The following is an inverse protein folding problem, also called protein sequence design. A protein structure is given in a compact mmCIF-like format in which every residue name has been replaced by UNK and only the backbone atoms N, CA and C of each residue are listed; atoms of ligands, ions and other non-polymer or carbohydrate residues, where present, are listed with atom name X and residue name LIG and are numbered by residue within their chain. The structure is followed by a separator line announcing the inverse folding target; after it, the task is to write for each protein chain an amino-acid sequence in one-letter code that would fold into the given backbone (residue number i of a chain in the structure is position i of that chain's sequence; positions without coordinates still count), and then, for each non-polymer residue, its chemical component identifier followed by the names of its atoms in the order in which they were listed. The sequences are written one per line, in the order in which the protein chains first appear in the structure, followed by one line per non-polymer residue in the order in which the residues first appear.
data_IF_748524182532
#
_entry.id   IF_748524182532
#
_cell.length_a   1.000
_cell.length_b   1.000
_cell.length_c   1.000
_cell.angle_alpha   90.00
_cell.angle_beta   90.00
_cell.angle_gamma   90.00
#
_symmetry.space_group_name_H-M   'P 1'
#
loop_
_entity.id
_entity.type
_entity.pdbx_description
1 polymer ?
#
# COMPACT_ATOMS: atom_id res chain seq x y z
N UNK A 1 15.29 -12.23 -15.11
CA UNK A 1 14.39 -11.08 -15.39
C UNK A 1 15.21 -10.97 -16.82
N UNK A 2 14.07 -10.84 -17.84
CA UNK A 2 13.91 -10.33 -19.32
C UNK A 2 14.94 -9.14 -19.96
N UNK A 3 15.85 -8.70 -20.50
CA UNK A 3 17.05 -7.35 -21.01
C UNK A 3 15.90 -6.69 -21.72
N UNK A 4 15.21 -7.49 -22.65
CA UNK A 4 13.94 -6.82 -23.14
C UNK A 4 12.60 -6.22 -22.87
N UNK A 5 12.56 -6.13 -21.53
CA UNK A 5 11.04 -6.42 -20.91
C UNK A 5 11.64 -4.59 -19.80
N UNK A 6 10.35 -3.50 -20.19
CA UNK A 6 10.69 -2.39 -19.47
C UNK A 6 9.58 -2.50 -18.65
N UNK A 7 9.47 -1.87 -17.28
CA UNK A 7 8.72 -2.22 -15.87
C UNK A 7 7.88 -0.34 -16.26
N UNK A 8 7.04 -0.73 -16.18
CA UNK A 8 6.52 0.55 -16.01
C UNK A 8 5.16 0.95 -15.01
N UNK A 9 6.37 1.82 -13.99
CA UNK A 9 5.26 1.98 -12.89
C UNK A 9 4.64 3.03 -12.48
N UNK A 10 3.56 3.16 -12.31
CA UNK A 10 2.50 4.25 -11.43
C UNK A 10 2.67 4.27 -10.06
N UNK A 11 2.57 5.81 -9.89
CA UNK A 11 2.89 5.79 -8.16
C UNK A 11 4.00 5.64 -7.89
N UNK A 12 5.23 5.92 -8.78
CA UNK A 12 6.11 5.77 -8.32
C UNK A 12 6.92 6.73 -7.43
N UNK A 13 6.28 7.85 -7.20
CA UNK A 13 7.00 8.76 -6.36
C UNK A 13 6.29 8.29 -4.65
N UNK A 14 5.21 7.01 -4.86
CA UNK A 14 5.04 7.10 -3.42
C UNK A 14 5.80 6.10 -2.47
N UNK A 15 5.15 5.61 -1.27
CA UNK A 15 5.83 4.92 -0.61
C UNK A 15 6.17 3.62 -1.45
N UNK A 16 5.23 2.84 -1.72
CA UNK A 16 5.58 1.29 -2.21
C UNK A 16 6.09 1.75 -3.51
N UNK A 17 5.97 2.48 -4.35
CA UNK A 17 6.18 2.26 -5.55
C UNK A 17 8.01 3.18 -5.92
N UNK A 18 8.36 3.88 -5.05
CA UNK A 18 9.39 4.09 -5.07
C UNK A 18 10.68 2.98 -4.80
N UNK A 19 9.98 2.27 -3.34
CA UNK A 19 10.69 1.20 -3.27
C UNK A 19 10.98 -0.26 -4.69
N UNK A 20 9.67 0.06 -5.11
CA UNK A 20 9.84 -0.87 -6.22
C UNK A 20 10.31 -0.57 -7.37
N UNK A 21 10.66 0.77 -7.91
CA UNK A 21 11.78 2.02 -8.79
C UNK A 21 13.20 1.61 -8.21
N UNK A 22 13.35 1.51 -7.06
CA UNK A 22 14.68 1.11 -6.42
C UNK A 22 14.97 0.11 -6.10
N UNK A 23 14.39 -1.51 -6.27
CA UNK A 23 14.53 -2.84 -6.41
C UNK A 23 14.95 -2.81 -7.32
N UNK A 24 14.08 -2.70 -8.83
CA UNK A 24 14.01 -3.14 -10.19
C UNK A 24 15.37 -2.39 -10.91
N UNK A 25 15.61 -1.10 -10.40
CA UNK A 25 17.01 -0.56 -10.83
C UNK A 25 18.48 -1.21 -10.17
N UNK A 26 17.73 -1.69 -8.77
CA UNK A 26 19.27 -2.31 -8.30
C UNK A 26 19.67 -3.80 -8.97
N UNK A 27 17.91 -4.44 -9.66
CA UNK A 27 18.84 -5.64 -10.41
C UNK A 27 19.00 -5.69 -11.46
N UNK A 28 19.01 -4.03 -12.61
CA UNK A 28 19.59 -3.58 -13.62
C UNK A 28 18.10 -4.10 -15.03
N UNK A 29 17.22 -3.74 -14.16
CA UNK A 29 16.20 -3.39 -14.95
C UNK A 29 16.11 -2.29 -15.61
N UNK A 30 15.53 -2.07 -17.16
CA UNK A 30 14.72 -0.69 -17.46
C UNK A 30 13.64 -0.80 -16.78
N UNK A 31 13.50 0.25 -16.13
CA UNK A 31 12.17 1.44 -15.15
C UNK A 31 11.52 2.64 -15.78
N UNK A 32 10.56 2.38 -16.17
CA UNK A 32 9.46 3.95 -16.57
C UNK A 32 9.18 4.25 -15.25
N UNK A 33 8.96 5.85 -14.58
CA UNK A 33 8.38 5.99 -13.41
C UNK A 33 7.42 6.99 -13.74
N UNK A 34 6.12 6.62 -13.67
CA UNK A 34 5.18 7.78 -13.93
C UNK A 34 5.07 8.78 -12.63
N UNK A 35 4.82 10.07 -12.68
CA UNK A 35 4.73 10.66 -11.66
C UNK A 35 3.64 12.13 -11.98
N UNK A 36 2.98 12.98 -11.13
CA UNK A 36 2.25 13.67 -11.22
C UNK A 36 3.18 15.15 -11.74
N UNK A 37 2.92 15.83 -12.54
CA UNK A 37 3.65 16.88 -13.11
C UNK A 37 3.94 17.72 -12.09
N UNK A 38 5.21 18.22 -11.53
CA UNK A 38 5.94 19.08 -10.81
C UNK A 38 5.90 18.23 -9.13
N UNK A 39 5.28 16.69 -9.62
CA UNK A 39 5.71 16.17 -7.79
C UNK A 39 6.80 16.19 -7.74
N UNK A 40 7.14 17.21 -6.23
CA UNK A 40 8.19 17.03 -5.14
C UNK A 40 8.67 15.90 -4.56
N UNK A 41 7.48 14.63 -4.73
CA UNK A 41 8.50 13.60 -4.25
C UNK A 41 9.31 12.88 -5.58
N UNK A 42 9.01 13.17 -6.60
CA UNK A 42 9.80 12.50 -7.76
C UNK A 42 11.33 12.51 -7.42
N UNK A 43 12.08 13.59 -6.79
CA UNK A 43 13.14 12.94 -6.59
C UNK A 43 13.72 11.68 -5.27
N UNK A 44 12.97 11.13 -5.19
CA UNK A 44 12.79 10.05 -4.15
C UNK A 44 13.05 8.89 -4.78
N UNK A 45 12.88 9.30 -6.69
CA UNK A 45 12.97 8.06 -7.52
C UNK A 45 14.27 7.83 -7.94
N UNK A 46 15.25 7.04 -8.02
CA UNK A 46 16.29 6.42 -8.66
C UNK A 46 16.80 7.17 -9.92
N UNK A 47 17.98 7.87 -9.80
CA UNK A 47 18.04 8.40 -11.30
C UNK A 47 18.31 7.82 -12.27
N UNK A 48 18.43 6.23 -11.91
CA UNK A 48 18.34 5.21 -13.42
C UNK A 48 17.23 5.22 -14.04
N UNK A 49 16.36 5.52 -12.99
CA UNK A 49 14.95 5.09 -13.54
C UNK A 49 14.09 6.39 -14.78
N UNK A 50 14.00 6.01 -15.62
CA UNK A 50 13.07 7.32 -16.73
C UNK A 50 12.10 7.91 -15.99
N UNK A 51 11.88 9.18 -15.66
CA UNK A 51 11.09 9.54 -15.04
C UNK A 51 9.96 10.30 -16.51
N UNK A 52 8.85 9.91 -16.60
CA UNK A 52 7.40 10.60 -17.52
C UNK A 52 6.50 11.14 -16.25
N UNK A 53 6.18 12.61 -16.78
CA UNK A 53 5.16 13.09 -16.25
C UNK A 53 3.71 13.09 -16.90
N UNK A 54 2.59 12.42 -15.88
CA UNK A 54 1.09 12.45 -16.68
C UNK A 54 0.54 11.98 -15.26
N UNK A 55 -0.53 11.80 -15.55
CA UNK A 55 -1.78 11.83 -14.71
C UNK A 55 -3.20 10.26 -15.16
N UNK A 56 -2.87 9.22 -14.36
CA UNK A 56 -3.72 8.25 -14.93
C UNK A 56 -5.21 8.01 -14.86
N UNK A 57 -4.84 9.72 -14.18
CA UNK A 57 -6.92 10.04 -14.68
C UNK A 57 -7.44 10.76 -16.39
N UNK A 58 -6.29 10.97 -17.02
CA UNK A 58 -5.58 11.11 -18.15
C UNK A 58 -5.00 10.52 -18.66
N UNK A 59 -5.77 9.90 -20.06
CA UNK A 59 -5.46 8.73 -20.76
C UNK A 59 -4.14 9.63 -21.69
N UNK A 60 -4.49 10.44 -22.17
CA UNK A 60 -3.88 11.53 -23.32
C UNK A 60 -1.91 11.64 -22.29
N UNK A 61 -2.23 11.97 -21.60
CA UNK A 61 -1.08 12.59 -20.58
C UNK A 61 0.04 11.42 -20.74
N UNK A 62 -0.74 9.68 -20.73
CA UNK A 62 0.38 8.54 -20.42
C UNK A 62 0.56 8.39 -21.87
N UNK A 63 0.80 8.65 -23.15
CA UNK A 63 0.71 7.64 -23.89
C UNK A 63 1.81 7.39 -23.92
N UNK A 64 2.84 8.87 -23.80
CA UNK A 64 4.65 8.31 -24.20
C UNK A 64 5.03 7.98 -23.06
N UNK A 65 4.31 7.50 -21.78
CA UNK A 65 4.52 6.38 -20.82
C UNK A 65 5.02 5.10 -21.03
N UNK A 66 3.29 4.88 -21.58
CA UNK A 66 3.04 3.46 -22.56
C UNK A 66 3.72 3.19 -23.80
N UNK A 67 4.32 3.96 -24.68
CA UNK A 67 5.00 3.59 -25.96
C UNK A 67 6.10 3.17 -25.73
N UNK A 68 5.97 1.88 -26.35
CA UNK A 68 7.31 0.71 -25.77
C UNK A 68 8.17 0.89 -27.37
N UNK A 69 9.67 0.53 -27.41
CA UNK A 69 10.38 0.49 -28.59
C UNK A 69 9.87 -0.66 -29.01
N UNK A 70 10.06 -1.07 -30.82
CA UNK A 70 10.34 -2.35 -31.08
C UNK A 70 11.27 -3.35 -31.04
N UNK A 71 10.99 -4.57 -30.50
CA UNK A 71 11.48 -5.54 -29.84
C UNK A 71 12.10 -5.57 -28.73
N UNK A 72 10.70 -4.76 -28.03
CA UNK A 72 10.70 -4.59 -26.05
C UNK A 72 8.88 -5.11 -25.87
N UNK A 73 9.21 -5.41 -24.56
CA UNK A 73 8.03 -5.50 -24.22
C UNK A 73 7.21 -4.55 -22.37
N UNK A 74 6.75 -4.72 -22.82
CA UNK A 74 6.41 -3.46 -21.23
C UNK A 74 5.59 -4.02 -19.90
N UNK A 75 5.68 -3.91 -18.78
CA UNK A 75 5.15 -4.92 -18.09
C UNK A 75 4.96 -3.63 -16.95
N UNK A 76 3.22 -3.23 -17.22
CA UNK A 76 2.72 -2.28 -16.20
C UNK A 76 2.46 -2.89 -14.58
N UNK A 77 3.27 -2.07 -13.58
CA UNK A 77 3.10 -1.79 -12.13
C UNK A 77 2.35 -0.73 -11.77
N UNK A 78 1.05 -1.20 -11.22
CA UNK A 78 -0.27 0.38 -11.30
C UNK A 78 -0.29 -0.13 -10.09
N UNK A 79 0.26 0.84 -9.17
CA UNK A 79 0.59 1.11 -7.47
C UNK A 79 -0.30 2.18 -7.20
N UNK A 80 -0.12 3.23 -7.96
CA UNK A 80 -0.64 4.81 -7.54
C UNK A 80 -2.41 4.30 -7.37
N UNK A 81 -2.32 5.50 -6.25
CA UNK A 81 -3.94 5.59 -5.58
C UNK A 81 -3.96 6.80 -4.54
N UNK A 82 -5.04 7.43 -4.43
CA UNK A 82 -5.25 8.03 -3.52
C UNK A 82 -5.47 6.82 -2.02
N UNK A 83 -4.87 7.09 -0.55
CA UNK A 83 -5.20 6.38 0.28
C UNK A 83 -5.72 7.72 1.36
N UNK A 84 -6.99 6.85 1.87
CA UNK A 84 -7.44 8.32 2.93
C UNK A 84 -8.09 7.31 3.92
N UNK A 85 -8.08 7.30 5.31
CA UNK A 85 -8.54 6.62 6.56
C UNK A 85 -9.92 7.09 6.72
N UNK A 86 -10.39 8.53 5.87
CA UNK A 86 -11.91 9.22 5.81
C UNK A 86 -12.72 8.12 5.46
N UNK A 87 -13.52 7.98 5.93
CA UNK A 87 -15.02 6.82 5.71
C UNK A 87 -15.52 6.93 4.44
N UNK A 88 -16.03 8.51 4.70
CA UNK A 88 -16.70 9.32 4.11
C UNK A 88 -16.55 8.94 2.39
N UNK A 89 -17.60 8.94 1.91
CA UNK A 89 -17.40 9.17 0.30
C UNK A 89 -16.82 10.31 -0.50
N UNK A 90 -15.74 9.78 -0.97
CA UNK A 90 -15.10 11.09 -1.77
C UNK A 90 -14.90 10.39 -3.15
N UNK A 91 -15.50 11.99 -3.67
CA UNK A 91 -15.85 11.64 -5.45
C UNK A 91 -14.38 11.67 -6.08
N UNK A 92 -13.01 12.26 -5.80
CA UNK A 92 -11.49 12.30 -6.10
C UNK A 92 -10.97 10.71 -5.92
N UNK A 93 -11.07 10.40 -4.56
CA UNK A 93 -11.06 9.02 -4.71
C UNK A 93 -11.04 8.14 -5.26
N UNK A 94 -12.79 7.87 -5.95
CA UNK A 94 -13.29 7.23 -6.84
C UNK A 94 -12.85 7.55 -7.99
N UNK A 95 -12.53 8.72 -8.22
CA UNK A 95 -12.24 9.17 -9.77
C UNK A 95 -10.55 8.68 -10.00
N UNK A 96 -9.70 8.69 -9.46
CA UNK A 96 -8.55 8.49 -9.10
C UNK A 96 -8.38 7.04 -8.77
N UNK A 97 -8.94 5.87 -8.24
CA UNK A 97 -8.72 4.80 -7.58
C UNK A 97 -9.47 4.16 -8.88
N UNK A 98 -10.83 4.09 -9.29
CA UNK A 98 -11.13 3.36 -10.17
C UNK A 98 -11.20 4.00 -11.23
N UNK A 99 -11.32 5.12 -11.64
CA UNK A 99 -11.82 5.72 -12.84
C UNK A 99 -10.14 5.57 -13.61
N UNK A 100 -9.02 5.76 -12.66
CA UNK A 100 -7.48 5.77 -13.06
C UNK A 100 -7.42 4.67 -13.72
N UNK A 101 -7.67 3.38 -12.33
CA UNK A 101 -7.42 2.03 -13.06
C UNK A 101 -7.71 1.43 -14.38
N UNK A 102 -9.39 2.33 -14.81
CA UNK A 102 -9.80 1.85 -15.66
C UNK A 102 -9.12 2.36 -16.78
N UNK A 103 -8.80 3.72 -17.08
CA UNK A 103 -7.37 4.10 -17.89
C UNK A 103 -6.12 3.14 -18.56
N UNK A 104 -5.84 2.69 -16.87
CA UNK A 104 -4.97 2.06 -17.17
C UNK A 104 -4.98 0.61 -18.18
N UNK A 105 -6.36 -0.03 -17.42
CA UNK A 105 -6.55 -1.37 -18.26
C UNK A 105 -7.05 -1.13 -19.88
N UNK A 106 -7.36 0.30 -20.43
CA UNK A 106 -7.81 0.30 -21.88
C UNK A 106 -6.21 0.68 -22.63
N UNK A 107 -5.09 1.37 -21.76
CA UNK A 107 -3.86 1.33 -22.19
C UNK A 107 -3.52 -0.12 -22.16
N UNK A 108 -3.32 -1.05 -21.32
CA UNK A 108 -2.96 -2.33 -21.69
C UNK A 108 -3.66 -2.81 -22.21
N UNK A 109 -4.69 -2.75 -23.24
CA UNK A 109 -5.45 -3.83 -24.33
C UNK A 109 -5.35 -2.91 -25.41
N UNK A 110 -4.78 -1.74 -25.67
CA UNK A 110 -4.62 -0.85 -26.72
C UNK A 110 -3.41 -0.97 -27.05
N UNK A 111 -2.67 -1.08 -26.29
CA UNK A 111 -1.02 -1.22 -26.19
C UNK A 111 -0.27 -2.67 -26.81
N UNK A 112 -0.53 -2.85 -28.04
CA UNK A 112 0.23 -4.16 -28.74
C UNK A 112 1.52 -4.94 -27.73
N UNK A 113 2.60 -4.00 -27.21
CA UNK A 113 3.46 -4.14 -26.55
C UNK A 113 3.30 -4.57 -25.00
N UNK A 114 2.35 -3.99 -24.31
CA UNK A 114 1.84 -4.41 -23.30
C UNK A 114 1.89 -5.75 -22.90
N UNK A 115 2.56 -6.61 -22.19
CA UNK A 115 2.35 -7.92 -22.02
C UNK A 115 1.40 -8.13 -20.63
N UNK A 116 1.76 -7.38 -19.89
CA UNK A 116 0.92 -7.84 -18.52
C UNK A 116 0.70 -6.31 -17.47
N UNK A 117 -0.37 -6.63 -16.72
CA UNK A 117 -0.68 -5.69 -15.41
C UNK A 117 -0.16 -6.29 -14.59
N UNK A 118 0.28 -6.06 -13.20
CA UNK A 118 0.17 -5.64 -11.74
C UNK A 118 -0.94 -4.57 -11.27
N UNK A 119 -1.97 -5.36 -10.41
CA UNK A 119 -2.50 -4.16 -9.95
C UNK A 119 -2.34 -4.09 -8.83
N UNK A 120 -2.08 -2.94 -8.09
CA UNK A 120 -1.87 -3.31 -6.50
C UNK A 120 -3.50 -2.63 -5.78
N UNK A 121 -3.88 -3.34 -5.06
CA UNK A 121 -5.03 -3.61 -4.84
C UNK A 121 -4.71 -3.47 -2.90
N UNK A 122 -5.75 -3.81 -2.34
CA UNK A 122 -5.31 -3.84 -0.90
C UNK A 122 -6.45 -5.17 0.05
N UNK A 123 -5.72 -5.33 1.21
CA UNK A 123 -6.70 -6.07 2.22
C UNK A 123 -7.70 -5.65 2.24
N UNK A 124 -8.13 -4.49 2.53
CA UNK A 124 -9.03 -3.68 2.59
C UNK A 124 -10.59 -3.76 1.36
N UNK A 125 -10.08 -4.22 0.33
CA UNK A 125 -10.81 -4.80 -0.90
C UNK A 125 -11.77 -5.91 -0.11
N UNK A 126 -11.06 -6.70 0.45
CA UNK A 126 -11.19 -7.89 0.96
C UNK A 126 -12.30 -8.06 1.68
N UNK A 127 -14.03 -8.62 1.63
CA UNK A 127 -14.88 -8.72 2.89
C UNK A 127 -13.74 -9.41 4.12
N UNK A 128 -15.00 -8.78 5.60
CA UNK A 128 -14.40 -9.35 6.33
C UNK A 128 -14.60 -10.62 7.19
N UNK A 129 -13.87 -11.42 7.59
CA UNK A 129 -14.50 -12.75 8.45
C UNK A 129 -14.38 -12.02 9.70
N UNK A 130 -15.01 -13.16 10.84
CA UNK A 130 -14.89 -13.34 11.91
C UNK A 130 -14.10 -13.15 12.57
N UNK A 131 -13.40 -12.77 13.41
CA UNK A 131 -12.12 -12.29 14.14
C UNK A 131 -11.39 -13.62 14.64
N UNK A 132 -9.89 -13.35 14.34
CA UNK A 132 -9.55 -14.92 13.88
C UNK A 132 -9.28 -15.83 13.28
N UNK A 133 -10.47 -15.86 12.26
CA UNK A 133 -10.56 -16.77 10.98
C UNK A 133 -9.85 -15.93 9.79
N UNK A 134 -8.70 -16.85 9.20
CA UNK A 134 -7.90 -16.49 8.46
C UNK A 134 -8.37 -16.11 6.63
N UNK A 135 -8.44 -14.70 6.84
CA UNK A 135 -8.99 -14.34 5.39
C UNK A 135 -7.97 -14.60 3.99
N UNK A 136 -8.75 -15.26 3.33
CA UNK A 136 -8.12 -15.63 2.01
C UNK A 136 -8.66 -14.50 0.55
N UNK A 137 -7.67 -14.92 -0.59
CA UNK A 137 -8.42 -14.25 -1.50
C UNK A 137 -9.80 -14.95 -2.01
N UNK A 138 -10.48 -14.15 -2.64
CA UNK A 138 -11.60 -14.21 -3.37
C UNK A 138 -11.80 -13.99 -4.75
N UNK A 139 -12.84 -14.51 -5.26
CA UNK A 139 -13.12 -14.54 -6.98
C UNK A 139 -13.82 -12.77 -7.80
N UNK A 140 -14.52 -12.51 -6.29
CA UNK A 140 -15.38 -11.44 -6.69
C UNK A 140 -15.50 -10.84 -5.57
N UNK A 141 -15.29 -8.98 -6.04
CA UNK A 141 -14.91 -8.46 -5.38
C UNK A 141 -16.43 -7.04 -4.95
N UNK A 142 -17.19 -7.00 -4.01
CA UNK A 142 -18.15 -6.84 -3.58
C UNK A 142 -17.99 -4.94 -2.80
N UNK A 143 -18.33 -3.61 -3.63
CA UNK A 143 -17.64 -2.96 -2.80
C UNK A 143 -18.62 -2.73 -1.62
N UNK A 144 -20.03 -3.35 -1.37
CA UNK A 144 -20.87 -3.11 -0.40
C UNK A 144 -20.57 -3.92 0.77
N UNK A 145 -19.82 -4.53 0.79
CA UNK A 145 -19.27 -5.44 1.92
C UNK A 145 -17.89 -5.08 2.67
N UNK A 146 -17.33 -4.10 1.78
CA UNK A 146 -16.00 -2.70 2.90
C UNK A 146 -16.58 -1.70 3.12
N UNK A 147 -15.88 -1.52 4.59
CA UNK A 147 -15.71 -0.03 5.07
C UNK A 147 -15.23 0.65 4.73
N UNK A 148 -15.64 1.97 4.20
CA UNK A 148 -14.90 3.48 3.72
C UNK A 148 -14.57 3.40 2.27
N UNK A 149 -14.31 5.09 2.55
CA UNK A 149 -14.67 5.11 0.54
C UNK A 149 -12.91 4.30 0.37
N UNK A 150 -12.21 4.30 0.94
CA UNK A 150 -10.55 3.87 0.20
C UNK A 150 -11.10 2.15 -0.32
N UNK A 151 -11.64 1.66 0.85
CA UNK A 151 -12.00 -0.15 0.56
C UNK A 151 -13.07 -0.24 -0.65
N UNK A 152 -13.69 0.75 -0.50
CA UNK A 152 -14.73 0.84 -1.75
C UNK A 152 -13.97 0.70 -3.34
N UNK A 153 -13.41 2.04 -3.13
CA UNK A 153 -12.46 2.14 -4.32
C UNK A 153 -11.73 0.65 -4.61
N UNK A 154 -10.87 0.27 -3.68
CA UNK A 154 -10.51 -0.95 -4.14
C UNK A 154 -10.83 -1.96 -4.53
N UNK A 155 -12.32 -2.13 -3.96
CA UNK A 155 -12.97 -3.26 -4.50
C UNK A 155 -13.10 -3.33 -5.86
N UNK A 156 -13.83 -2.19 -6.13
CA UNK A 156 -14.43 -1.55 -7.20
C UNK A 156 -13.41 -2.02 -9.05
N UNK A 157 -12.28 -1.66 -8.37
CA UNK A 157 -11.22 -1.52 -9.27
C UNK A 157 -10.41 -2.62 -9.38
N UNK A 158 -10.17 -3.61 -8.06
CA UNK A 158 -10.24 -5.27 -8.43
C UNK A 158 -11.11 -5.66 -9.40
N UNK A 159 -12.28 -5.46 -9.23
CA UNK A 159 -13.43 -5.61 -9.98
C UNK A 159 -13.58 -5.79 -11.39
N UNK A 160 -12.62 -4.93 -12.10
CA UNK A 160 -12.65 -4.14 -13.11
C UNK A 160 -11.67 -4.72 -13.71
N UNK A 161 -10.30 -4.92 -13.01
CA UNK A 161 -8.75 -5.62 -13.43
C UNK A 161 -9.57 -7.38 -13.59
N UNK A 162 -10.27 -7.77 -12.69
CA UNK A 162 -10.51 -9.17 -13.09
C UNK A 162 -12.05 -9.22 -14.80
N UNK A 163 -12.90 -8.55 -14.05
CA UNK A 163 -13.46 -8.72 -15.26
C UNK A 163 -12.90 -8.51 -16.91
N UNK A 164 -11.81 -7.56 -16.78
CA UNK A 164 -10.73 -7.46 -17.77
C UNK A 164 -9.88 -8.16 -18.45
N UNK A 165 -9.77 -9.35 -17.23
CA UNK A 165 -8.79 -10.67 -17.59
C UNK A 165 -10.39 -11.54 -18.23
N UNK A 166 -11.33 -11.29 -17.38
CA UNK A 166 -12.21 -12.81 -18.00
C UNK A 166 -12.98 -12.35 -19.51
N UNK A 167 -13.38 -11.01 -19.64
CA UNK A 167 -14.14 -10.76 -21.01
C UNK A 167 -13.42 -10.55 -21.75
N UNK A 168 -12.20 -9.43 -21.25
CA UNK A 168 -11.44 -8.45 -22.59
C UNK A 168 -9.72 -8.93 -22.96
N UNK A 169 -9.65 -10.33 -22.28
CA UNK A 169 -8.04 -10.88 -22.92
C UNK A 169 -7.32 -10.11 -22.02
N UNK A 170 -7.56 -9.13 -21.21
CA UNK A 170 -6.44 -8.47 -20.30
C UNK A 170 -5.69 -9.89 -19.24
N UNK A 171 -4.01 -9.46 -19.80
CA UNK A 171 -3.16 -10.14 -18.78
C UNK A 171 -2.53 -9.75 -17.90
N UNK A 172 -3.57 -9.78 -16.74
CA UNK A 172 -3.33 -9.32 -15.32
C UNK A 172 -3.54 -10.30 -14.04
N UNK A 173 -2.43 -10.12 -12.97
CA UNK A 173 -3.21 -10.11 -11.85
C UNK A 173 -2.82 -9.16 -10.63
N UNK A 174 -3.37 -9.48 -9.76
CA UNK A 174 -3.65 -8.81 -8.24
C UNK A 174 -3.09 -9.35 -7.07
N UNK A 175 -2.74 -8.30 -6.24
CA UNK A 175 -1.48 -8.23 -5.46
C UNK A 175 -2.29 -7.33 -4.00
N UNK A 176 -2.54 -7.68 -3.63
CA UNK A 176 -3.56 -7.37 -2.10
C UNK A 176 -2.39 -7.34 -0.42
N UNK A 177 -1.66 -5.79 -0.72
CA UNK A 177 -0.97 -5.69 0.39
C UNK A 177 -1.57 -4.93 1.58
N UNK A 178 -1.24 -5.98 2.80
CA UNK A 178 -1.72 -5.46 4.11
C UNK A 178 -1.06 -4.03 4.40
N UNK A 179 -1.27 -3.45 5.52
CA UNK A 179 -0.33 -2.05 6.28
C UNK A 179 1.16 -2.39 5.87
N UNK A 180 1.35 -0.70 5.61
CA UNK A 180 2.93 -0.56 5.30
C UNK A 180 3.79 -0.27 6.22
N UNK A 181 4.80 -0.99 6.63
CA UNK A 181 5.94 -0.24 6.90
C UNK A 181 7.44 -0.34 6.60
N UNK A 182 8.49 0.24 7.45
CA UNK A 182 9.83 0.05 6.86
C UNK A 182 10.12 1.61 6.39
N UNK A 183 11.94 1.72 5.68
CA UNK A 183 11.96 2.37 5.43
C UNK A 183 11.47 2.98 4.10
N UNK A 184 12.16 4.35 3.71
CA UNK A 184 11.82 5.13 2.57
C UNK A 184 10.41 5.82 2.80
N UNK A 185 10.00 5.94 3.85
CA UNK A 185 8.29 6.53 3.98
C UNK A 185 8.56 8.06 3.90
N UNK A 186 8.84 8.76 3.07
CA UNK A 186 9.60 10.47 3.16
C UNK A 186 7.92 10.85 2.78
N UNK A 187 6.89 10.67 3.01
CA UNK A 187 5.54 11.25 3.49
C UNK A 187 5.29 11.27 4.63
N UNK A 188 5.71 10.22 5.71
CA UNK A 188 5.90 10.24 7.14
C UNK A 188 4.13 9.85 7.41
N UNK A 189 3.81 8.69 6.92
CA UNK A 189 2.62 8.70 6.80
C UNK A 189 2.59 8.22 8.38
N UNK A 190 0.84 8.26 8.32
CA UNK A 190 0.28 7.44 9.91
C UNK A 190 1.22 6.50 10.27
N UNK A 191 1.38 5.56 10.43
CA UNK A 191 2.20 4.48 10.79
C UNK A 191 3.67 5.07 11.03
N UNK A 192 4.23 5.65 10.13
CA UNK A 192 5.88 6.11 10.48
C UNK A 192 5.55 7.54 11.70
N UNK A 193 4.33 8.27 11.73
CA UNK A 193 4.00 9.50 12.43
C UNK A 193 3.82 8.54 13.94
N UNK A 194 2.79 7.44 13.72
CA UNK A 194 2.78 6.77 15.30
C UNK A 194 4.14 6.09 16.04
N UNK A 195 5.01 5.56 14.89
CA UNK A 195 6.26 5.39 15.25
C UNK A 195 7.26 6.24 16.18
N UNK A 196 7.50 7.43 15.16
CA UNK A 196 7.91 8.67 15.91
C UNK A 196 7.70 9.24 16.87
N UNK A 197 5.78 8.93 17.60
CA UNK A 197 5.43 8.98 18.87
C UNK A 197 5.91 8.39 19.74
N UNK A 198 5.84 7.12 19.70
CA UNK A 198 6.40 6.32 20.57
C UNK A 198 7.73 6.28 20.84
N UNK A 199 8.93 6.55 19.95
CA UNK A 199 9.87 6.82 20.02
C UNK A 199 10.38 7.88 20.78
N UNK A 200 9.78 9.04 20.84
CA UNK A 200 9.44 10.31 21.13
C UNK A 200 9.07 10.58 23.05
N UNK A 201 8.19 9.52 23.03
CA UNK A 201 7.17 9.18 24.07
C UNK A 201 6.08 9.81 24.53
N UNK A 202 5.71 10.18 23.44
CA UNK A 202 4.32 11.36 22.69
C UNK A 202 3.28 10.81 23.29
N UNK A 203 3.35 9.65 22.90
CA UNK A 203 2.07 8.74 23.27
C UNK A 203 1.36 7.90 24.61
N UNK A 204 0.58 8.82 25.11
CA UNK A 204 0.02 8.84 26.50
C UNK A 204 -0.56 7.28 26.83
N UNK A 205 -0.80 6.75 25.66
CA UNK A 205 -1.77 5.36 25.93
C UNK A 205 -2.27 5.18 24.80
N UNK A 206 -1.67 3.37 24.68
CA UNK A 206 -2.09 2.53 22.91
C UNK A 206 -3.40 2.13 23.31
N UNK A 207 -3.69 1.28 22.31
CA UNK A 207 -5.23 0.56 21.99
C UNK A 207 -4.92 -0.29 22.35
N UNK A 208 -5.65 -1.32 22.74
CA UNK A 208 -5.94 -2.74 23.07
C UNK A 208 -6.34 -3.19 21.85
N UNK A 209 -5.89 -3.49 20.76
CA UNK A 209 -5.80 -3.99 19.24
C UNK A 209 -4.70 -4.47 18.54
N UNK A 210 -5.10 -4.89 17.21
CA UNK A 210 -3.91 -5.40 16.50
C UNK A 210 -4.26 -4.85 15.06
N UNK A 211 -2.61 -5.30 14.22
CA UNK A 211 -2.74 -5.27 13.00
C UNK A 211 -1.92 -5.74 11.91
N UNK A 212 -2.25 -5.58 10.78
CA UNK A 212 -0.95 -6.96 10.05
C UNK A 212 -0.36 -5.38 9.01
N UNK A 213 1.07 -5.44 9.09
CA UNK A 213 2.15 -4.96 8.87
C UNK A 213 3.16 -5.43 8.35
N UNK A 214 3.40 -5.10 6.91
CA UNK A 214 4.36 -5.54 6.08
C UNK A 214 5.42 -4.77 6.11
N UNK A 215 6.56 -5.48 5.49
CA UNK A 215 8.04 -4.58 5.22
C UNK A 215 7.95 -3.74 3.68
N UNK A 216 7.24 -2.91 3.56
CA UNK A 216 7.87 -2.21 2.21
C UNK A 216 8.62 -2.91 1.03
N UNK A 217 9.84 -3.31 1.64
CA UNK A 217 10.73 -4.18 0.44
C UNK A 217 10.22 -5.64 0.35
N UNK A 218 9.43 -6.05 1.26
CA UNK A 218 9.06 -7.70 0.82
C UNK A 218 7.96 -7.30 -0.01
N UNK A 219 7.19 -6.05 0.16
CA UNK A 219 5.82 -5.95 -0.84
C UNK A 219 6.16 -5.33 -1.74
N UNK A 220 7.17 -4.56 -2.16
CA UNK A 220 8.02 -4.50 -3.39
C UNK A 220 8.52 -5.32 -4.19
N UNK A 221 9.15 -6.70 -3.14
CA UNK A 221 9.60 -8.06 -3.73
C UNK A 221 8.18 -8.77 -4.02
N UNK A 222 7.48 -8.61 -3.41
CA UNK A 222 6.14 -9.76 -3.63
C UNK A 222 5.07 -9.10 -5.10
N UNK A 223 5.52 -7.26 -5.15
CA UNK A 223 4.81 -7.29 -6.62
C UNK A 223 5.37 -7.12 -8.06
N UNK A 224 6.92 -7.33 -7.36
CA UNK A 224 7.81 -7.99 -8.80
C UNK A 224 7.61 -9.02 -9.01
N UNK A 225 7.54 -10.18 -8.08
CA UNK A 225 7.80 -11.52 -8.15
C UNK A 225 5.97 -11.84 -8.82
N UNK A 226 5.40 -10.84 -7.96
CA UNK A 226 3.83 -11.26 -9.45
C UNK A 226 3.89 -10.74 -11.08
N UNK A 227 4.53 -10.02 -11.03
CA UNK A 227 4.81 -9.18 -12.46
C UNK A 227 5.64 -10.56 -13.29
N UNK A 228 6.35 -11.18 -12.49
CA UNK A 228 7.20 -12.05 -13.11
C UNK A 228 6.39 -13.92 -13.32
N UNK A 229 6.14 -13.93 -11.91
CA UNK A 229 5.16 -15.22 -11.86
C UNK A 229 3.48 -15.56 -11.56
N UNK A 230 2.94 -14.19 -11.39
CA UNK A 230 1.47 -13.89 -11.37
C UNK A 230 0.93 -14.62 -12.49
N UNK A 231 -0.12 -15.28 -11.79
CA UNK A 231 -1.19 -15.55 -13.11
C UNK A 231 -2.28 -14.85 -13.24
N UNK A 232 -2.41 -14.97 -14.61
CA UNK A 232 -3.69 -14.64 -14.80
C UNK A 232 -4.86 -14.30 -14.48
N UNK A 233 -5.66 -13.64 -13.87
CA UNK A 233 -6.86 -13.64 -13.34
C UNK A 233 -6.67 -13.70 -11.99
N UNK A 234 -5.56 -13.90 -11.17
CA UNK A 234 -5.53 -14.65 -10.27
C UNK A 234 -5.12 -12.87 -9.00
N UNK A 235 -5.63 -13.11 -7.78
CA UNK A 235 -5.64 -12.17 -6.51
C UNK A 235 -4.38 -12.89 -5.84
N UNK A 236 -3.51 -11.88 -5.06
CA UNK A 236 -2.42 -13.04 -4.09
C UNK A 236 -2.19 -11.62 -2.89
N UNK A 237 -2.24 -12.25 -1.85
CA UNK A 237 -2.40 -11.20 -0.71
C UNK A 237 -0.71 -11.21 0.17
N UNK A 238 -0.47 -10.38 0.05
CA UNK A 238 0.79 -9.69 0.33
C UNK A 238 0.76 -8.83 1.97
N UNK A 239 0.55 -10.06 3.08
CA UNK A 239 0.13 -9.87 4.54
C UNK A 239 1.38 -10.95 5.33
N UNK A 240 1.53 -9.76 6.13
CA UNK A 240 2.81 -10.58 7.66
C UNK A 240 1.58 -11.49 8.45
N UNK A 241 2.09 -11.70 9.46
CA UNK A 241 1.74 -12.31 10.21
C UNK A 241 1.02 -10.96 11.06
N UNK A 242 -0.34 -11.19 11.99
CA UNK A 242 -1.13 -10.22 13.21
C UNK A 242 -0.25 -9.84 13.79
N UNK A 243 0.23 -8.34 14.60
CA UNK A 243 0.91 -7.72 15.65
C UNK A 243 -0.02 -7.15 16.97
N UNK A 244 0.22 -7.30 17.78
CA UNK A 244 -0.64 -6.47 18.79
C UNK A 244 -0.15 -4.97 18.60
N UNK A 245 -1.20 -3.73 18.60
CA UNK A 245 -0.22 -2.56 19.33
C UNK A 245 0.58 -2.71 20.33
N UNK A 246 0.37 -3.32 21.59
CA UNK A 246 0.86 -3.23 22.79
C UNK A 246 2.50 -4.05 22.62
N UNK A 247 2.33 -5.03 22.16
CA UNK A 247 3.62 -6.22 21.67
C UNK A 247 4.65 -4.72 19.95
N UNK A 248 3.73 -4.10 19.38
CA UNK A 248 4.91 -3.32 18.48
C UNK A 248 5.23 -1.90 19.33
N UNK A 249 4.48 -1.44 20.70
CA UNK A 249 4.61 -0.49 20.94
C UNK A 249 5.94 -1.01 22.38
N UNK A 250 6.65 -2.17 22.45
CA UNK A 250 7.24 -2.99 23.18
C UNK A 250 8.41 -3.07 22.41
N UNK A 251 8.30 -3.31 21.00
CA UNK A 251 9.43 -3.71 19.63
C UNK A 251 10.19 -2.57 19.61
N UNK A 252 9.47 -1.58 19.15
CA UNK A 252 10.07 0.09 18.90
C UNK A 252 10.84 0.82 20.44
N UNK A 253 9.98 0.50 21.22
CA UNK A 253 10.89 1.19 23.01
C UNK A 253 11.79 0.50 23.21
N UNK A 254 12.17 -1.13 22.86
CA UNK A 254 13.54 -1.41 23.43
C UNK A 254 14.09 -1.26 22.09
N UNK A 255 14.08 -1.31 21.02
CA UNK A 255 15.04 -0.71 19.94
C UNK A 255 15.13 0.55 20.07
N UNK A 256 14.30 1.85 20.26
CA UNK A 256 14.70 2.92 20.22
C UNK A 256 15.30 3.56 21.79
N UNK A 257 15.23 2.63 22.53
CA UNK A 257 15.01 2.90 24.02
C UNK A 257 14.56 4.60 24.54
N UNK A 258 13.26 4.17 24.12
CA UNK A 258 12.53 5.71 24.21
C UNK A 258 11.46 4.71 25.67
N UNK A 259 10.72 6.05 25.59
CA UNK A 259 9.96 5.84 26.64
C UNK A 259 8.85 5.08 26.79
N UNK A 260 8.48 3.77 27.85
CA UNK A 260 7.63 2.77 27.58
C UNK A 260 6.36 3.16 27.72
N UNK A 261 5.25 2.45 26.67
CA UNK A 261 3.84 3.24 26.75
C UNK A 261 3.06 2.09 27.97
N UNK A 262 2.97 2.13 29.12
CA UNK A 262 2.28 1.28 29.60
C UNK A 262 0.83 1.04 29.92
N UNK A 263 0.08 2.11 29.66
CA UNK A 263 -1.68 2.09 29.43
C UNK A 263 -1.80 2.10 28.32
N UNK A 264 -3.32 0.86 28.06
CA UNK A 264 -3.20 0.42 27.06
C UNK A 264 -5.14 0.44 27.13
N UNK A 265 -5.58 1.36 26.24
CA UNK A 265 -7.04 1.62 26.29
C UNK A 265 -8.17 0.16 25.58
N UNK A 266 -8.78 0.00 26.33
CA UNK A 266 -9.70 -1.23 25.66
C UNK A 266 -10.55 -0.60 24.17
N UNK A 267 -10.68 -1.23 23.06
CA UNK A 267 -11.80 -0.80 22.37
C UNK A 267 -12.45 -0.07 22.27
N UNK A 268 -13.52 -0.61 23.56
CA UNK A 268 -14.99 0.04 23.28
C UNK A 268 -14.25 1.47 24.20
N UNK A 269 -13.85 1.88 25.40
CA UNK A 269 -13.18 2.86 25.31
C UNK A 269 -12.74 3.72 25.01
N UNK A 270 -11.89 3.17 23.87
CA UNK A 270 -11.19 4.36 22.86
C UNK A 270 -12.63 4.37 21.95
N UNK A 271 -13.36 3.55 21.35
CA UNK A 271 -14.59 4.23 20.20
C UNK A 271 -15.45 5.25 20.90
N UNK A 272 -15.47 5.25 22.30
CA UNK A 272 -16.07 6.44 22.91
C UNK A 272 -15.12 7.40 22.78
N UNK A 273 -13.97 7.80 22.98
CA UNK A 273 -13.47 8.57 23.02
C UNK A 273 -13.04 9.19 21.58
N UNK A 274 -13.16 8.10 20.75
CA UNK A 274 -13.01 8.76 19.30
C UNK A 274 -14.03 9.52 18.27
N UNK A 275 -15.29 8.76 18.58
CA UNK A 275 -16.62 9.62 18.75
C UNK A 275 -17.08 10.96 19.85
N UNK A 276 -16.46 11.45 20.81
CA UNK A 276 -16.36 12.60 21.22
C UNK A 276 -15.60 13.45 20.63
N UNK A 277 -14.28 12.83 20.26
CA UNK A 277 -13.09 13.76 19.56
C UNK A 277 -13.88 13.99 17.82
N UNK A 278 -14.11 13.34 17.11
CA UNK A 278 -14.99 13.79 16.04
C UNK A 278 -16.04 14.75 16.54
N UNK A 279 -17.09 14.97 17.58
CA UNK A 279 -18.09 15.72 17.54
C UNK A 279 -17.55 17.24 18.01
N UNK A 280 -16.33 16.97 18.26
CA UNK A 280 -15.65 18.06 18.97
C UNK A 280 -14.78 18.72 17.12
N UNK A 281 -14.54 17.90 16.91
CA UNK A 281 -13.46 18.44 15.26
C UNK A 281 -14.72 18.89 14.54
N UNK A 282 -15.91 18.34 14.59
CA UNK A 282 -16.86 19.14 13.65
C UNK A 282 -17.44 20.30 14.07
N UNK A 283 -17.17 20.78 15.47
CA UNK A 283 -17.61 22.02 15.79
C UNK A 283 -16.31 22.91 15.35
N UNK A 284 -14.70 22.78 15.83
CA UNK A 284 -13.75 23.84 15.73
C UNK A 284 -12.89 23.38 14.68
N UNK A 285 -13.43 22.39 13.68
CA UNK A 285 -13.07 22.55 12.55
C UNK A 285 -11.47 22.12 12.40
N UNK A 286 -11.12 21.33 13.29
CA UNK A 286 -9.89 20.75 13.45
C UNK A 286 -9.74 19.04 12.77
N UNK A 287 -8.80 18.31 12.51
CA UNK A 287 -9.45 17.02 12.62
C UNK A 287 -8.93 16.12 13.46
N UNK A 288 -9.41 15.41 13.84
CA UNK A 288 -9.79 14.75 15.00
C UNK A 288 -8.01 13.96 15.10
N UNK A 289 -7.47 13.51 16.14
CA UNK A 289 -6.37 12.90 16.23
C UNK A 289 -6.64 11.27 16.33
N UNK A 290 -8.09 11.13 16.77
CA UNK A 290 -8.00 9.60 16.60
C UNK A 290 -9.81 9.37 16.40
N UNK A 291 -9.96 8.39 15.29
CA UNK A 291 -11.25 8.54 14.43
C UNK A 291 -11.76 6.99 15.05
N UNK A 292 -13.32 7.01 14.77
CA UNK A 292 -13.89 5.45 14.90
C UNK A 292 -13.33 4.63 14.09
N UNK A 293 -13.25 5.43 12.64
CA UNK A 293 -12.22 4.31 11.60
C UNK A 293 -10.90 3.79 12.16
N UNK A 294 -9.93 4.80 12.98
CA UNK A 294 -8.57 3.82 13.13
C UNK A 294 -8.73 3.11 14.18
N UNK A 295 -10.11 3.26 15.27
CA UNK A 295 -10.01 2.56 16.08
C UNK A 295 -10.70 0.69 15.70
N UNK A 296 -11.75 1.28 14.36
CA UNK A 296 -12.21 0.13 14.18
C UNK A 296 -11.07 -0.94 12.96
N UNK A 297 -9.89 -0.06 12.29
CA UNK A 297 -8.85 -0.64 11.55
C UNK A 297 -8.18 -1.67 12.77
N UNK A 298 -7.86 -1.08 14.28
CA UNK A 298 -7.29 -1.96 15.18
C UNK A 298 -8.29 -2.75 15.59
N UNK A 299 -9.11 -3.06 15.73
CA UNK A 299 -10.38 -3.94 16.30
C UNK A 299 -11.07 -5.12 14.82
N UNK A 300 -10.48 -4.88 14.21
CA UNK A 300 -11.08 -5.87 12.85
C UNK A 300 -10.38 -6.87 12.56
N UNK A 301 -10.67 -7.95 11.83
CA UNK A 301 -10.19 -8.79 11.95
C UNK A 301 -8.54 -9.03 11.12
N UNK A 302 -7.33 -8.89 11.61
CA UNK A 302 -5.93 -8.78 10.85
C UNK A 302 -5.53 -9.86 10.24
N UNK A 303 -5.97 -11.18 10.55
CA UNK A 303 -5.38 -12.04 10.04
C UNK A 303 -5.56 -12.57 8.58
N UNK A 304 -4.45 -12.30 7.99
CA UNK A 304 -4.46 -12.96 6.79
C UNK A 304 -3.98 -14.21 6.25
N UNK A 305 -4.32 -14.81 5.20
CA UNK A 305 -3.34 -15.88 4.72
C UNK A 305 -3.18 -15.76 3.02
N UNK A 306 -1.37 -15.77 3.14
CA UNK A 306 -0.76 -15.50 2.15
C UNK A 306 -0.02 -16.88 1.97
N UNK A 307 -0.33 -17.99 1.96
CA UNK A 307 -0.09 -19.27 1.76
C UNK A 307 0.16 -19.36 0.01
N UNK A 308 -0.77 -18.67 -0.85
CA UNK A 308 -0.78 -18.68 -2.02
C UNK A 308 0.31 -17.68 -2.52
N UNK A 309 0.37 -16.71 -2.21
CA UNK A 309 1.73 -15.78 -2.21
C UNK A 309 3.04 -16.17 -2.16
N UNK A 310 3.61 -17.00 -1.08
CA UNK A 310 4.13 -17.70 -0.12
C UNK A 310 4.61 -19.12 -1.59
N UNK A 311 3.97 -19.54 -2.10
CA UNK A 311 3.91 -21.00 -2.72
C UNK A 311 4.56 -20.65 -4.07
N UNK A 312 3.45 -19.89 -4.55
CA UNK A 312 3.70 -19.56 -6.45
C UNK A 312 4.70 -18.10 -6.63
N UNK A 313 4.40 -17.30 -5.74
CA UNK A 313 5.41 -16.10 -5.87
C UNK A 313 6.87 -16.47 -5.42
N UNK A 314 7.22 -17.23 -4.69
CA UNK A 314 7.89 -16.83 -3.13
C UNK A 314 8.10 -16.23 -2.10
N UNK A 315 7.13 -15.40 -2.13
CA UNK A 315 6.93 -14.36 -0.83
C UNK A 315 7.36 -14.57 0.07
N UNK A 316 8.02 -13.59 0.66
CA UNK A 316 8.33 -14.06 2.48
C UNK A 316 8.54 -12.54 2.92
N UNK A 317 8.57 -12.59 4.25
CA UNK A 317 8.33 -11.46 5.25
C UNK A 317 9.54 -11.70 6.30
N UNK A 318 9.90 -10.01 6.70
CA UNK A 318 10.51 -10.06 7.81
C UNK A 318 10.14 -10.21 8.98
N UNK A 319 10.77 -10.02 9.87
CA UNK A 319 9.86 -10.14 11.27
C UNK A 319 10.05 -8.42 11.55
N UNK A 320 9.08 -8.36 12.64
CA UNK A 320 8.74 -6.78 12.96
C UNK A 320 9.86 -6.02 13.39
N UNK A 321 11.07 -7.02 14.22
CA UNK A 321 11.87 -6.82 14.97
C UNK A 321 13.24 -5.97 14.11
N UNK A 322 13.35 -6.95 12.70
CA UNK A 322 14.08 -6.19 11.83
C UNK A 322 13.52 -5.19 10.81
N UNK A 323 12.66 -5.23 10.47
CA UNK A 323 11.53 -3.54 9.94
C UNK A 323 11.49 -2.58 10.79
N UNK A 324 11.67 -2.60 12.05
CA UNK A 324 11.67 -1.70 13.15
C UNK A 324 13.16 -1.07 13.28
N UNK A 325 13.99 -2.12 13.48
CA UNK A 325 15.77 -1.26 13.15
C UNK A 325 15.77 -0.72 12.11
N UNK A 326 15.50 -1.18 10.85
CA UNK A 326 15.80 -0.94 9.43
C UNK A 326 15.04 0.85 9.59
N UNK A 327 13.54 1.20 10.51
CA UNK A 327 12.77 1.73 9.93
C UNK A 327 13.38 2.93 11.02
N UNK A 328 13.96 2.81 11.91
CA UNK A 328 14.10 3.74 13.13
C UNK A 328 15.97 4.11 12.29
N UNK A 329 16.70 3.39 11.82
CA UNK A 329 17.81 3.57 11.42
C UNK A 329 17.75 4.49 10.38
N UNK A 330 16.68 4.12 9.04
CA UNK A 330 16.48 4.99 8.53
C UNK A 330 16.69 6.82 8.87
N UNK A 331 15.26 6.31 9.83
CA UNK A 331 14.48 7.90 10.18
C UNK A 331 16.02 8.61 11.24
N UNK A 332 17.07 8.01 11.53
CA UNK A 332 18.04 8.75 11.96
C UNK A 332 18.99 9.04 10.63
N UNK A 333 18.91 8.37 9.95
CA UNK A 333 19.91 8.71 8.12
C UNK A 333 19.56 9.74 7.94
N UNK A 334 17.99 9.91 7.85
CA UNK A 334 17.29 11.20 6.94
C UNK A 334 17.37 12.49 8.05
N UNK A 335 17.64 12.24 9.30
CA UNK A 335 17.15 13.72 10.34
C UNK A 335 16.00 13.61 10.99
N UNK A 336 15.31 12.72 10.28
CA UNK A 336 13.95 13.20 10.71
C UNK A 336 13.41 12.83 12.52
N UNK A 337 14.25 11.70 12.87
CA UNK A 337 14.22 12.04 14.50
C UNK A 337 15.87 11.99 14.99
N UNK A 338 16.11 12.56 15.82
CA UNK A 338 17.46 12.40 16.63
C UNK A 338 17.43 11.32 17.82
N UNK A 339 18.83 11.06 17.78
CA UNK A 339 19.20 10.06 18.62
C UNK A 339 18.81 10.02 19.91
N UNK A 340 18.39 9.58 20.69
CA UNK A 340 17.84 9.84 22.41
C UNK A 340 18.78 9.58 23.20
#
# INVERSE_FOLDING_TARGET
MNKNTIYLVTGAAGYLGSNVCRQLAARGCQVRALTLPNDPAAKFIPEEVQKYEGNFTDIESMKEFFDIPEGMEGIVLHIGSIVTTDPDYNPKVMAVNVGGTKNIIELCLSMPRITKLVYCSSTGAIPELPKGTPIKEVDYFDETKVPGCYSMSKALATQEVLDACHHRGLNACIVHPSGIMGPGDFAVGEITQNLIQIINGELPAGIDGDFNLCDVRDLADGVIAAAEKGRNGECYILANEPVTFKEFCRMITEESGGKKVSFFLPIFAANMMARMMEANAKRSGEKPVMTSFSIYNLARNNVFDSSKAKEELGYRTRTYEETIHDQIQWLLDEGIIKKQ
#
